data_IF_424037582282
#
_entry.id   IF_424037582282
#
_cell.length_a   1.000
_cell.length_b   1.000
_cell.length_c   1.000
_cell.angle_alpha   90.00
_cell.angle_beta   90.00
_cell.angle_gamma   90.00
#
_symmetry.space_group_name_H-M   'P 1'
#
loop_
_entity.id
_entity.type
_entity.pdbx_description
1 polymer ?
#
# COMPACT_ATOMS: atom_id res chain seq x y z
N UNK A 1 -9.42 1.21 -1.17
CA UNK A 1 -10.30 2.09 -0.36
C UNK A 1 -10.40 1.64 1.03
N UNK A 2 -10.17 2.07 1.97
CA UNK A 2 -10.57 2.35 3.12
C UNK A 2 -12.06 2.63 3.33
N UNK A 3 -12.71 1.86 3.87
CA UNK A 3 -14.33 2.78 4.16
C UNK A 3 -14.41 3.83 4.76
N UNK A 4 -15.50 5.05 4.77
CA UNK A 4 -15.44 6.36 5.16
C UNK A 4 -14.95 6.09 7.07
N UNK A 5 -13.94 6.80 7.65
CA UNK A 5 -13.79 7.55 8.17
C UNK A 5 -15.00 8.19 8.35
N UNK A 6 -16.06 8.07 9.61
CA UNK A 6 -17.39 8.58 10.13
C UNK A 6 -17.48 10.43 9.38
N UNK A 7 -18.16 10.39 8.03
CA UNK A 7 -18.44 11.62 7.02
C UNK A 7 -17.50 12.22 6.09
N UNK A 8 -16.70 11.02 6.09
CA UNK A 8 -15.52 11.66 5.13
C UNK A 8 -15.32 10.79 3.62
N UNK A 9 -15.16 11.44 2.55
CA UNK A 9 -15.22 10.07 1.52
C UNK A 9 -14.34 9.57 1.01
N UNK A 10 -14.03 8.73 0.42
CA UNK A 10 -13.66 7.60 -0.01
C UNK A 10 -12.15 7.95 0.25
N UNK A 11 -11.27 7.32 0.96
CA UNK A 11 -9.97 7.63 1.09
C UNK A 11 -9.09 6.01 0.94
N UNK A 12 -7.98 6.52 0.11
CA UNK A 12 -7.50 5.70 -0.62
C UNK A 12 -5.72 5.87 -0.20
N UNK A 13 -5.02 4.67 0.00
CA UNK A 13 -3.53 4.57 0.51
C UNK A 13 -2.69 5.06 -0.64
N UNK A 14 -1.62 5.50 -0.73
CA UNK A 14 -0.27 5.70 -1.36
C UNK A 14 0.60 4.93 -0.74
N UNK A 15 1.28 3.50 -1.59
CA UNK A 15 2.43 2.90 -1.42
C UNK A 15 3.23 3.16 -2.32
N UNK A 16 4.79 3.07 -2.45
CA UNK A 16 5.57 3.50 -2.87
C UNK A 16 5.88 2.24 -3.45
N UNK A 17 7.12 1.98 -4.67
CA UNK A 17 7.69 0.49 -5.03
C UNK A 17 8.56 1.20 -5.98
N UNK A 18 9.76 0.04 -6.20
CA UNK A 18 10.01 0.48 -7.22
C UNK A 18 10.43 -0.71 -7.98
N UNK A 19 9.44 -2.22 -7.35
CA UNK A 19 8.92 -3.03 -8.34
C UNK A 19 7.70 -3.69 -8.62
N UNK A 20 7.14 -2.70 -9.58
CA UNK A 20 5.47 -2.77 -9.59
C UNK A 20 5.29 -4.04 -9.97
N UNK A 21 5.84 -4.51 -10.42
CA UNK A 21 4.96 -5.95 -10.86
C UNK A 21 5.02 -7.07 -9.53
N UNK A 22 5.59 -6.51 -8.62
CA UNK A 22 5.31 -7.65 -7.22
C UNK A 22 3.74 -7.01 -6.59
N UNK A 23 3.18 -6.10 -7.28
CA UNK A 23 1.83 -5.13 -6.56
C UNK A 23 0.60 -6.75 -6.75
N UNK A 24 0.74 -7.49 -7.67
CA UNK A 24 -0.41 -8.22 -7.66
C UNK A 24 -0.33 -9.83 -6.50
N UNK A 25 0.95 -9.42 -5.76
CA UNK A 25 0.92 -10.45 -5.02
C UNK A 25 1.12 -9.67 -3.70
N UNK A 26 0.26 -8.31 -3.35
CA UNK A 26 -0.23 -8.04 -2.18
C UNK A 26 -0.87 -8.25 -1.27
N UNK A 27 -0.26 -8.47 0.12
CA UNK A 27 -1.24 -9.27 0.81
C UNK A 27 -1.29 -8.31 2.11
N UNK A 28 -0.85 -7.56 2.32
CA UNK A 28 -1.16 -6.42 3.44
C UNK A 28 -0.20 -5.19 3.03
N UNK A 29 -0.62 -3.87 3.77
CA UNK A 29 0.06 -2.53 3.86
C UNK A 29 -0.24 -2.43 5.29
N UNK A 30 1.32 -2.18 5.04
CA UNK A 30 2.19 -2.29 6.34
C UNK A 30 2.51 -0.68 6.73
N UNK A 31 2.40 -0.16 8.60
CA UNK A 31 2.43 1.28 8.66
C UNK A 31 3.36 0.94 9.82
N UNK A 32 3.67 2.07 10.67
CA UNK A 32 4.55 2.37 11.66
C UNK A 32 3.48 3.13 13.02
N UNK A 33 3.70 2.19 14.05
CA UNK A 33 2.07 2.97 15.27
C UNK A 33 2.81 4.43 15.52
N UNK A 34 3.92 4.32 15.78
CA UNK A 34 4.65 5.66 16.36
C UNK A 34 4.71 6.61 15.46
N UNK A 35 4.30 6.94 13.89
CA UNK A 35 4.57 7.78 13.24
C UNK A 35 3.02 8.67 13.14
N UNK A 36 2.95 9.85 12.81
CA UNK A 36 1.90 10.31 12.20
C UNK A 36 1.10 10.53 10.76
N UNK A 37 0.45 10.10 10.58
CA UNK A 37 0.01 10.03 9.09
C UNK A 37 -1.25 11.02 9.28
N UNK A 38 -1.26 11.56 7.84
CA UNK A 38 -2.26 12.89 7.25
C UNK A 38 -3.14 12.26 6.48
N UNK A 39 -4.55 12.62 6.37
CA UNK A 39 -5.32 12.65 5.44
C UNK A 39 -5.38 14.20 4.87
N UNK A 40 -4.98 13.88 3.11
CA UNK A 40 -4.70 14.54 2.59
C UNK A 40 -5.84 15.07 1.38
N UNK A 41 -6.04 16.19 0.80
CA UNK A 41 -6.63 16.10 -0.42
C UNK A 41 -5.76 16.55 -1.85
N UNK A 42 -6.05 15.96 -2.87
CA UNK A 42 -5.55 16.40 -3.76
C UNK A 42 -5.91 17.62 -4.57
N UNK A 43 -5.07 18.73 -4.50
CA UNK A 43 -5.78 19.85 -5.78
C UNK A 43 -6.21 19.04 -6.77
N UNK A 44 -5.24 18.66 -7.54
CA UNK A 44 -5.61 18.45 -8.95
C UNK A 44 -7.01 17.03 -9.08
N UNK A 45 -6.89 16.44 -8.56
CA UNK A 45 -8.09 15.26 -8.61
C UNK A 45 -9.41 15.27 -7.78
N UNK A 46 -9.09 15.78 -6.30
CA UNK A 46 -9.89 16.25 -5.40
C UNK A 46 -10.06 14.87 -4.26
N UNK A 47 -9.29 14.31 -4.86
CA UNK A 47 -9.31 12.38 -4.19
C UNK A 47 -8.50 12.65 -2.92
N UNK A 48 -8.99 11.82 -1.62
CA UNK A 48 -8.28 12.06 -0.42
C UNK A 48 -6.97 10.52 -0.50
N UNK A 49 -6.18 11.16 0.32
CA UNK A 49 -4.79 9.90 0.70
C UNK A 49 -4.58 9.79 1.84
N UNK A 50 -3.93 8.88 1.95
CA UNK A 50 -3.56 8.39 3.98
C UNK A 50 -1.60 8.67 3.35
N UNK A 51 -0.65 9.73 3.68
CA UNK A 51 0.20 9.66 3.46
C UNK A 51 0.95 10.00 4.94
N UNK A 52 2.21 9.65 5.15
CA UNK A 52 2.67 9.79 6.76
C UNK A 52 2.83 11.82 6.64
N UNK A 53 2.55 12.38 7.89
CA UNK A 53 2.52 13.74 7.68
C UNK A 53 3.71 14.11 7.23
N UNK A 54 4.96 13.62 8.07
CA UNK A 54 6.62 14.22 6.92
C UNK A 54 6.56 14.15 5.68
N UNK A 55 6.15 13.55 4.99
CA UNK A 55 6.18 12.59 3.61
C UNK A 55 5.20 13.25 2.73
N UNK A 56 4.15 14.30 3.12
CA UNK A 56 2.84 15.13 2.37
C UNK A 56 4.22 15.61 1.49
N UNK A 57 4.44 16.75 1.76
CA UNK A 57 5.32 17.93 0.38
C UNK A 57 6.16 16.90 -0.73
N UNK A 58 6.75 16.02 0.42
CA UNK A 58 7.90 15.38 -0.84
C UNK A 58 7.16 14.12 -2.05
N UNK A 59 5.72 13.59 -1.54
CA UNK A 59 4.81 12.95 -1.69
C UNK A 59 3.97 13.76 -3.21
N UNK A 60 3.92 15.30 -2.57
CA UNK A 60 2.61 15.75 -3.83
C UNK A 60 3.87 16.62 -4.53
N UNK A 61 5.05 16.64 -4.89
CA UNK A 61 6.34 17.42 -5.10
C UNK A 61 6.46 15.70 -6.43
N UNK A 62 6.86 14.55 -5.88
CA UNK A 62 6.80 13.58 -6.77
C UNK A 62 5.32 13.30 -8.02
N UNK A 63 4.37 13.54 -7.60
CA UNK A 63 3.17 13.78 -8.17
C UNK A 63 2.47 15.03 -8.96
N UNK A 64 3.51 16.06 -8.95
CA UNK A 64 3.24 16.84 -9.38
C UNK A 64 2.02 17.93 -9.06
N UNK A 65 1.55 17.48 -7.83
CA UNK A 65 0.62 18.51 -7.63
C UNK A 65 0.46 18.84 -5.83
N UNK A 66 -0.24 19.60 -5.09
CA UNK A 66 -0.53 20.21 -3.78
C UNK A 66 -1.75 19.03 -3.03
N UNK A 67 -1.41 18.89 -2.18
CA UNK A 67 -1.94 18.29 -0.71
C UNK A 67 -2.56 19.32 -0.08
N UNK A 68 -3.91 19.51 0.23
CA UNK A 68 -4.24 20.06 1.33
C UNK A 68 -4.16 18.83 2.42
N UNK A 69 -4.14 19.38 3.76
CA UNK A 69 -4.13 18.47 4.45
C UNK A 69 -5.38 18.81 5.44
N UNK A 70 -5.80 17.76 5.59
CA UNK A 70 -7.51 17.61 6.32
C UNK A 70 -7.12 17.38 7.60
N UNK A 71 -6.55 16.62 8.00
CA UNK A 71 -6.35 15.96 9.08
C UNK A 71 -5.10 15.17 9.19
N UNK A 72 -4.54 15.05 10.52
CA UNK A 72 -3.33 14.00 11.05
C UNK A 72 -3.72 13.77 12.40
N UNK A 73 -3.54 11.98 12.11
CA UNK A 73 -3.26 11.06 13.47
C UNK A 73 -2.53 10.43 13.49
N UNK A 74 -2.49 8.90 14.57
CA UNK A 74 -1.48 8.71 15.01
C UNK A 74 -1.66 7.08 14.03
N UNK A 75 -0.19 6.80 13.88
CA UNK A 75 -0.28 5.40 13.07
C UNK A 75 -1.41 4.33 13.75
N UNK A 76 -1.63 4.30 15.37
CA UNK A 76 -1.85 3.18 15.66
C UNK A 76 -3.64 3.31 15.53
N UNK A 77 -4.00 4.22 14.94
CA UNK A 77 -5.70 4.67 14.91
C UNK A 77 -5.32 3.94 13.12
N UNK A 78 -4.47 3.58 12.47
CA UNK A 78 -4.78 3.03 11.92
C UNK A 78 -4.92 1.23 11.96
N UNK A 79 -5.19 1.09 12.79
CA UNK A 79 -5.03 -0.33 13.36
C UNK A 79 -6.26 -1.15 13.37
N UNK A 80 -6.39 -2.56 12.44
CA UNK A 80 -7.76 -2.99 12.37
C UNK A 80 -8.09 -2.66 10.71
N UNK A 81 -7.34 -1.65 9.79
CA UNK A 81 -7.76 -0.97 8.62
C UNK A 81 -7.86 -1.88 7.76
N UNK A 82 -8.57 -1.73 6.59
CA UNK A 82 -8.66 -2.15 5.42
C UNK A 82 -8.83 -1.68 4.01
N UNK A 83 -7.93 -2.32 3.51
CA UNK A 83 -8.19 -1.78 1.84
C UNK A 83 -7.96 -2.54 1.20
N UNK A 84 -9.00 -2.29 -0.33
CA UNK A 84 -8.99 -3.07 -1.37
C UNK A 84 -7.60 -3.18 -2.14
N UNK A 85 -7.78 -4.43 -2.48
CA UNK A 85 -6.88 -4.88 -3.63
C UNK A 85 -6.45 -3.78 -4.38
N UNK A 86 -5.49 -3.45 -5.54
CA UNK A 86 -5.24 -2.28 -6.55
C UNK A 86 -5.68 -3.24 -7.47
N UNK A 87 -5.26 -4.56 -7.74
CA UNK A 87 -5.27 -5.40 -9.12
C UNK A 87 -6.32 -6.56 -9.32
N UNK A 88 -7.00 -6.70 -7.65
CA UNK A 88 -7.72 -8.17 -7.73
C UNK A 88 -8.82 -7.76 -7.24
N UNK A 89 -10.09 -7.76 -8.01
CA UNK A 89 -11.66 -7.20 -7.95
C UNK A 89 -12.16 -8.17 -6.44
N UNK A 90 -12.82 -7.77 -5.82
CA UNK A 90 -13.53 -7.78 -4.28
C UNK A 90 -12.31 -8.28 -3.33
N UNK A 91 -10.80 -8.84 -3.86
CA UNK A 91 -9.84 -8.93 -2.90
C UNK A 91 -9.47 -7.90 -1.73
N UNK A 92 -9.25 -8.25 -0.32
CA UNK A 92 -8.72 -7.22 0.63
C UNK A 92 -7.72 -7.27 1.50
N UNK A 93 -6.85 -6.29 1.54
CA UNK A 93 -5.44 -6.65 1.98
C UNK A 93 -5.53 -5.23 3.60
N UNK A 94 -5.32 -5.93 4.82
CA UNK A 94 -5.01 -5.72 5.93
C UNK A 94 -4.14 -4.75 6.28
N UNK A 95 -4.08 -3.73 7.05
CA UNK A 95 -2.95 -2.68 7.58
C UNK A 95 -2.32 -3.61 8.61
N UNK A 96 -1.13 -3.26 8.71
CA UNK A 96 -0.27 -4.41 9.82
C UNK A 96 0.72 -3.27 10.38
N UNK A 97 0.80 -3.39 11.67
CA UNK A 97 2.11 -2.89 12.25
C UNK A 97 3.59 -3.18 11.88
N UNK A 98 4.47 -2.58 11.58
CA UNK A 98 5.72 -3.42 11.46
C UNK A 98 6.52 -2.31 11.24
N UNK A 99 7.89 -2.73 11.62
CA UNK A 99 8.88 -2.21 12.21
C UNK A 99 10.04 -1.58 11.41
N UNK A 100 9.79 -2.11 9.74
CA UNK A 100 10.80 -1.40 8.74
C UNK A 100 10.05 -0.88 8.12
N UNK A 101 8.58 -0.12 8.20
CA UNK A 101 8.29 1.88 7.88
C UNK A 101 9.16 2.00 8.43
N UNK A 102 9.83 2.96 7.05
CA UNK A 102 10.48 4.44 8.09
C UNK A 102 9.81 5.53 7.18
N UNK A 103 10.16 6.86 7.33
CA UNK A 103 10.12 8.13 7.11
C UNK A 103 11.25 8.47 5.88
N UNK A 104 12.07 7.31 5.70
CA UNK A 104 13.59 8.16 5.30
C UNK A 104 13.16 8.08 3.26
N UNK A 105 11.71 7.17 3.01
CA UNK A 105 11.45 6.80 1.86
C UNK A 105 10.07 6.30 1.39
N UNK A 106 9.69 6.92 0.17
CA UNK A 106 8.84 6.02 -0.13
C UNK A 106 7.19 7.63 0.49
N UNK A 107 6.00 7.02 1.11
CA UNK A 107 4.68 6.97 1.57
C UNK A 107 4.77 7.42 3.39
N UNK A 108 5.93 5.86 3.64
CA UNK A 108 5.60 6.00 5.19
C UNK A 108 4.21 4.41 5.02
N UNK A 109 4.13 4.11 3.76
CA UNK A 109 3.13 2.81 3.92
C UNK A 109 4.00 1.98 2.91
N UNK A 110 3.99 0.64 3.72
CA UNK A 110 4.90 -0.13 2.57
C UNK A 110 3.69 -1.05 1.79
N UNK A 111 3.53 -1.66 1.25
CA UNK A 111 2.72 -2.54 -0.08
C UNK A 111 3.76 -4.07 0.91
N UNK A 112 3.00 -5.25 0.94
CA UNK A 112 3.74 -6.61 1.56
C UNK A 112 3.43 -7.31 0.28
N UNK A 113 4.22 -8.11 -0.09
CA UNK A 113 4.51 -8.97 -0.78
C UNK A 113 5.73 -10.29 -0.56
N UNK A 114 4.73 -10.91 0.15
CA UNK A 114 5.34 -11.99 1.13
C UNK A 114 6.42 -13.14 0.19
N UNK A 115 6.19 -13.09 -0.68
CA UNK A 115 7.22 -14.01 -1.53
C UNK A 115 8.01 -13.74 -2.62
N UNK A 116 7.90 -12.31 -2.09
CA UNK A 116 9.70 -11.19 -3.01
C UNK A 116 10.50 -10.69 -1.98
N UNK A 117 10.00 -10.59 -0.73
CA UNK A 117 11.24 -9.55 0.60
C UNK A 117 10.83 -10.45 1.86
N UNK A 118 11.88 -10.16 1.86
CA UNK A 118 12.36 -10.77 3.59
C UNK A 118 11.85 -9.99 4.85
N UNK A 119 11.60 -8.62 4.45
CA UNK A 119 10.70 -8.14 5.66
C UNK A 119 9.47 -8.41 5.46
N UNK A 120 8.86 -8.70 4.27
CA UNK A 120 7.34 -8.71 3.60
C UNK A 120 6.91 -10.29 4.25
N UNK A 121 8.02 -11.29 4.41
CA UNK A 121 8.25 -12.56 4.88
C UNK A 121 8.08 -12.71 6.07
N UNK A 122 8.60 -12.24 6.96
CA UNK A 122 8.79 -11.72 8.33
C UNK A 122 7.54 -11.29 9.14
N UNK A 123 6.25 -10.42 8.54
CA UNK A 123 5.61 -9.56 8.52
C UNK A 123 4.44 -10.60 8.31
N UNK A 124 4.46 -11.63 7.35
CA UNK A 124 3.45 -12.55 6.91
C UNK A 124 3.86 -14.00 7.85
N UNK A 125 4.91 -14.22 8.30
CA UNK A 125 5.02 -14.94 8.91
C UNK A 125 4.19 -15.00 10.37
N UNK A 126 4.35 -13.71 10.97
CA UNK A 126 3.96 -13.33 12.21
C UNK A 126 2.25 -12.98 12.23
N UNK A 127 1.75 -12.32 11.00
CA UNK A 127 0.51 -12.43 10.67
C UNK A 127 -0.48 -13.46 10.25
N UNK A 128 0.44 -14.68 9.91
CA UNK A 128 -0.24 -15.87 8.86
C UNK A 128 -0.71 -15.20 7.69
N UNK A 129 -0.49 -14.60 7.64
CA UNK A 129 -0.55 -14.16 5.71
C UNK A 129 -0.51 -15.26 4.65
N UNK A 130 -1.06 -15.36 3.62
CA UNK A 130 -0.80 -16.45 2.37
C UNK A 130 0.70 -15.41 2.05
N UNK A 131 1.02 -16.66 1.17
CA UNK A 131 2.51 -16.71 0.65
C UNK A 131 2.18 -17.40 -1.04
N UNK A 132 1.57 -16.39 -1.30
CA UNK A 132 1.26 -16.49 -2.60
C UNK A 132 2.14 -16.00 -3.90
N UNK A 133 3.08 -16.95 -4.31
CA UNK A 133 3.73 -16.60 -5.74
C UNK A 133 3.55 -16.77 -7.19
N UNK A 134 3.28 -15.43 -7.14
CA UNK A 134 2.34 -15.28 -8.64
C UNK A 134 2.80 -15.30 -9.77
N UNK A 135 3.98 -15.45 -10.19
CA UNK A 135 5.23 -15.50 -11.13
C UNK A 135 5.70 -17.48 -11.25
N UNK A 136 5.75 -17.21 -12.69
CA UNK A 136 6.29 -18.93 -12.12
C UNK A 136 8.00 -18.84 -13.27
N UNK A 137 8.51 -20.17 -13.30
CA UNK A 137 10.26 -19.93 -13.56
C UNK A 137 11.01 -19.43 -14.72
N UNK A 138 9.62 -19.00 -15.63
CA UNK A 138 9.76 -18.65 -16.69
C UNK A 138 9.75 -16.65 -16.62
N UNK A 139 9.62 -16.20 -15.22
CA UNK A 139 9.14 -15.03 -15.02
C UNK A 139 7.90 -14.60 -15.41
N UNK A 140 6.65 -15.10 -15.87
CA UNK A 140 5.68 -15.11 -16.27
C UNK A 140 4.69 -14.79 -15.25
N UNK A 141 3.32 -13.75 -15.36
CA UNK A 141 2.56 -13.99 -14.44
C UNK A 141 1.75 -15.16 -14.58
N UNK A 142 1.39 -16.43 -13.36
CA UNK A 142 0.43 -16.92 -13.24
C UNK A 142 -1.21 -16.79 -13.60
N UNK A 143 -1.90 -17.59 -13.87
CA UNK A 143 -3.37 -17.60 -13.87
C UNK A 143 -3.70 -16.88 -12.87
N UNK A 144 -3.17 -16.93 -11.37
CA UNK A 144 -3.76 -16.25 -10.33
C UNK A 144 -3.72 -14.54 -10.34
N UNK A 145 -2.58 -14.33 -11.02
CA UNK A 145 -2.49 -13.02 -10.77
C UNK A 145 -3.63 -12.49 -11.67
N UNK A 146 -4.47 -12.80 -12.34
CA UNK A 146 -6.03 -12.43 -12.99
C UNK A 146 -5.66 -12.25 -14.52
N UNK A 147 -7.08 -12.37 -15.16
CA UNK A 147 -6.91 -12.32 -16.81
C UNK A 147 -5.93 -11.29 -17.31
N UNK A 148 -5.77 -9.76 -16.59
CA UNK A 148 -4.78 -8.60 -17.10
C UNK A 148 -3.64 -8.77 -17.43
N UNK A 149 -2.98 -9.75 -16.42
CA UNK A 149 -1.70 -9.94 -16.22
C UNK A 149 -1.03 -11.22 -16.59
N UNK A 150 -1.98 -12.55 -16.78
CA UNK A 150 -1.47 -13.73 -16.93
C UNK A 150 -0.54 -13.86 -18.20
N UNK A 151 -0.17 -14.87 -18.59
CA UNK A 151 1.38 -14.61 -19.51
C UNK A 151 1.99 -13.47 -19.84
N UNK A 152 2.14 -12.22 -19.09
CA UNK A 152 3.10 -11.28 -18.79
C UNK A 152 4.38 -11.69 -18.19
N UNK A 153 5.48 -11.09 -19.08
CA UNK A 153 6.37 -11.05 -18.46
C UNK A 153 6.52 -10.10 -17.02
N UNK A 154 7.31 -9.80 -16.28
CA UNK A 154 7.51 -9.88 -14.88
C UNK A 154 8.52 -8.43 -14.80
N UNK A 155 9.78 -8.70 -15.54
CA UNK A 155 10.83 -7.56 -16.10
C UNK A 155 10.62 -7.86 -17.49
N UNK A 156 10.70 -6.68 -18.31
CA UNK A 156 10.22 -6.15 -19.40
C UNK A 156 11.41 -7.18 -20.12
#
# INVERSE_FOLDING_TARGET
>A
MIPPLDGLPAVSLIVWTTQPWTIAANQAVCYMPNLEYSIVKCANTGEHFIVAADRVQSVAAVLDTQFDVISTFKGTDLESGICSHPTIPGRQSPLLPANHVTISKGTGLVHTAPAHGMEDYSVASHHQLPMDCLVDEDGLFTEAAGSELQKKAVLG
#
